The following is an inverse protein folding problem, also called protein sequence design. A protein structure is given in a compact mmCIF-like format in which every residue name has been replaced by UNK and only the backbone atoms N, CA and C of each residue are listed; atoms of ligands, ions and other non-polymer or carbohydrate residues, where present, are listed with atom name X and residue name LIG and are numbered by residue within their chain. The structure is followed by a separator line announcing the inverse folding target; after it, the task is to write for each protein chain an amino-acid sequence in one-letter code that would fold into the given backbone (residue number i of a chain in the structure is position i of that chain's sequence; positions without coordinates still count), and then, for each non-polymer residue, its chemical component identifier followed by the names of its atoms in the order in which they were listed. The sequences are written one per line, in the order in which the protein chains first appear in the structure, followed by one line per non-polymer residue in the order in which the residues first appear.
data_IF_230774582407
#
_entry.id   IF_230774582407
#
_cell.length_a   1.000
_cell.length_b   1.000
_cell.length_c   1.000
_cell.angle_alpha   90.00
_cell.angle_beta   90.00
_cell.angle_gamma   90.00
#
_symmetry.space_group_name_H-M   'P 1'
#
loop_
_entity.id
_entity.type
_entity.pdbx_description
1 polymer ?
#
# COMPACT_ATOMS: atom_id res chain seq x y z
N UNK A 1 -21.50 -14.10 4.68
CA UNK A 1 -20.67 -12.53 5.23
C UNK A 1 -20.96 -11.69 5.39
N UNK A 2 -21.16 -10.80 6.23
CA UNK A 2 -21.91 -9.68 7.01
C UNK A 2 -20.93 -8.75 6.01
N UNK A 3 -21.82 -8.38 5.07
CA UNK A 3 -20.44 -7.02 4.15
C UNK A 3 -20.58 -5.91 4.93
N UNK A 4 -19.32 -5.66 5.85
CA UNK A 4 -19.22 -4.33 6.76
C UNK A 4 -19.53 -2.85 5.68
N UNK A 5 -20.93 -2.27 6.54
CA UNK A 5 -21.13 -1.05 5.85
C UNK A 5 -20.64 -0.14 5.39
N UNK A 6 -19.16 -0.39 5.94
CA UNK A 6 -18.29 1.00 5.27
C UNK A 6 -17.95 0.69 2.86
N UNK A 7 -18.25 -0.73 3.15
CA UNK A 7 -17.91 -1.19 1.66
C UNK A 7 -19.24 -0.93 0.79
N UNK A 8 -20.17 -1.29 1.45
CA UNK A 8 -20.89 -1.18 0.66
C UNK A 8 -21.32 -0.01 -1.02
N UNK A 9 -20.98 -0.68 -1.98
CA UNK A 9 -21.40 -0.08 -2.98
C UNK A 9 -19.31 0.80 -3.48
N UNK A 10 -18.66 0.04 -2.90
CA UNK A 10 -17.38 0.16 -3.05
C UNK A 10 -16.47 -0.62 -3.76
N UNK A 11 -15.52 -0.42 -4.46
CA UNK A 11 -14.84 -1.69 -5.22
C UNK A 11 -13.37 -1.19 -4.75
N UNK A 12 -12.52 -2.39 -4.56
CA UNK A 12 -10.81 -1.94 -3.87
C UNK A 12 -10.47 -1.99 -4.97
N UNK A 13 -9.21 -0.81 -5.54
CA UNK A 13 -8.35 -1.00 -6.88
C UNK A 13 -7.03 -1.70 -6.56
N UNK A 14 -7.28 -2.64 -7.94
CA UNK A 14 -6.08 -3.78 -7.27
C UNK A 14 -4.92 -3.41 -8.36
N UNK A 15 -3.31 -4.16 -8.34
CA UNK A 15 -2.76 -3.64 -9.38
C UNK A 15 -3.14 -4.68 -10.63
N UNK A 16 -2.38 -4.35 -11.67
CA UNK A 16 -2.64 -5.33 -12.73
C UNK A 16 -2.77 -7.08 -12.83
N UNK A 17 -1.62 -7.60 -12.09
CA UNK A 17 -1.63 -8.90 -11.03
C UNK A 17 -3.04 -9.16 -10.50
N UNK A 18 -4.26 -8.47 -10.16
CA UNK A 18 -5.39 -8.59 -9.28
C UNK A 18 -6.18 -9.15 -10.63
N UNK A 19 -7.01 -9.94 -10.65
CA UNK A 19 -8.17 -10.24 -10.62
C UNK A 19 -9.64 -9.58 -10.89
N UNK A 20 -10.23 -9.37 -11.52
CA UNK A 20 -11.23 -8.22 -11.78
C UNK A 20 -12.46 -9.17 -10.79
N UNK A 21 -13.42 -8.55 -9.66
CA UNK A 21 -14.20 -8.88 -9.32
C UNK A 21 -15.54 -8.30 -8.87
N UNK A 22 -16.48 -8.30 -8.33
CA UNK A 22 -17.37 -7.62 -7.53
C UNK A 22 -16.96 -6.97 -6.38
N UNK A 23 -15.65 -6.61 -5.61
CA UNK A 23 -15.22 -6.45 -4.89
C UNK A 23 -13.46 -6.16 -4.95
N UNK A 24 -13.27 -5.94 -6.76
CA UNK A 24 -11.91 -5.45 -6.76
C UNK A 24 -11.94 -5.17 -7.84
N UNK A 25 -11.54 -4.32 -8.30
CA UNK A 25 -11.51 -3.69 -9.95
C UNK A 25 -9.38 -3.66 -10.11
N UNK A 26 -9.45 -3.44 -11.47
CA UNK A 26 -8.03 -3.67 -11.90
C UNK A 26 -7.86 -2.32 -13.03
N UNK A 27 -6.61 -1.81 -13.22
CA UNK A 27 -6.35 -1.08 -14.55
C UNK A 27 -7.16 -1.70 -15.86
N UNK A 28 -7.55 -1.08 -16.75
CA UNK A 28 -7.47 -1.41 -17.69
C UNK A 28 -6.83 -2.14 -19.28
N UNK A 29 -6.58 -2.66 -19.65
CA UNK A 29 -5.79 -3.60 -20.07
C UNK A 29 -6.34 -3.26 -21.77
N UNK A 30 -5.28 -3.44 -23.10
CA UNK A 30 -5.16 -3.35 -24.02
C UNK A 30 -5.17 -2.14 -24.85
N UNK A 31 -4.95 -2.85 -26.30
CA UNK A 31 -4.68 -1.68 -27.48
C UNK A 31 -5.04 -0.47 -27.48
N UNK A 32 -6.66 -0.50 -27.32
CA UNK A 32 -7.28 0.73 -27.83
C UNK A 32 -8.34 1.06 -26.09
N UNK A 33 -7.77 1.45 -25.08
CA UNK A 33 -8.67 1.97 -24.47
C UNK A 33 -9.50 3.49 -24.38
N UNK A 34 -10.60 3.11 -24.01
CA UNK A 34 -11.27 4.74 -24.49
C UNK A 34 -10.83 5.90 -23.57
N UNK A 35 -11.32 7.03 -23.30
CA UNK A 35 -10.50 8.00 -23.38
C UNK A 35 -10.87 8.21 -21.21
N UNK A 36 -12.44 7.65 -21.49
CA UNK A 36 -12.42 7.20 -19.65
C UNK A 36 -11.61 6.82 -19.35
N UNK A 37 -11.28 5.44 -20.00
CA UNK A 37 -10.55 4.23 -19.12
C UNK A 37 -8.98 4.70 -19.01
N UNK A 38 -8.81 5.58 -19.92
CA UNK A 38 -7.36 6.28 -19.50
C UNK A 38 -6.86 7.24 -18.72
N UNK A 39 -8.23 8.13 -18.76
CA UNK A 39 -8.17 9.22 -17.39
C UNK A 39 -8.58 8.52 -15.88
N UNK A 40 -9.58 7.32 -16.58
CA UNK A 40 -9.26 6.33 -14.66
C UNK A 40 -8.30 5.46 -14.71
N UNK A 41 -7.96 4.83 -15.28
CA UNK A 41 -5.66 4.42 -15.38
C UNK A 41 -5.15 5.27 -14.37
N UNK A 42 -4.87 6.47 -15.10
CA UNK A 42 -3.80 7.98 -14.83
C UNK A 42 -4.59 8.28 -13.64
N UNK A 43 -6.00 8.48 -13.13
CA UNK A 43 -6.19 8.98 -11.85
C UNK A 43 -5.53 7.93 -10.43
N UNK A 44 -5.92 6.55 -11.28
CA UNK A 44 -5.33 5.47 -10.00
C UNK A 44 -4.04 5.47 -10.08
N UNK A 45 -3.51 5.39 -11.45
CA UNK A 45 -1.66 5.60 -10.89
C UNK A 45 -1.23 6.52 -10.06
N UNK A 46 -1.74 7.70 -10.05
CA UNK A 46 -1.32 8.87 -8.99
C UNK A 46 -1.15 7.89 -7.84
N UNK A 47 -2.43 7.37 -7.63
CA UNK A 47 -2.58 7.02 -6.15
C UNK A 47 -1.54 5.69 -5.62
N UNK A 48 -0.78 5.18 -6.40
CA UNK A 48 -0.14 3.74 -6.33
C UNK A 48 1.40 5.04 -5.82
N UNK A 49 1.69 5.81 -6.03
CA UNK A 49 2.51 6.20 -5.84
C UNK A 49 3.08 6.06 -4.49
N UNK A 50 1.61 6.18 -3.81
CA UNK A 50 1.86 6.57 -2.14
C UNK A 50 2.08 5.50 -1.36
N UNK A 51 2.26 4.23 -2.39
CA UNK A 51 1.84 2.95 -1.50
C UNK A 51 3.31 2.56 -2.05
N UNK A 52 4.48 2.79 -3.49
CA UNK A 52 5.54 2.40 -3.98
C UNK A 52 6.39 3.27 -3.29
N UNK A 53 6.31 4.39 -2.27
CA UNK A 53 6.84 5.26 -1.43
C UNK A 53 7.36 4.53 -0.05
N UNK A 54 5.89 4.01 -0.08
CA UNK A 54 5.82 3.61 1.97
C UNK A 54 6.70 2.19 1.22
N UNK A 55 6.85 1.48 0.51
CA UNK A 55 7.58 -0.53 -0.23
C UNK A 55 9.55 0.59 -0.07
N UNK A 56 9.48 1.64 -0.53
CA UNK A 56 10.93 2.26 -0.78
C UNK A 56 11.34 2.65 0.78
N UNK A 57 10.04 3.20 1.39
CA UNK A 57 10.95 3.81 2.35
C UNK A 57 11.18 2.63 3.81
N UNK A 58 10.09 1.61 3.88
CA UNK A 58 10.37 0.16 4.26
C UNK A 58 11.89 -0.46 3.82
N UNK A 59 12.19 -0.45 2.48
CA UNK A 59 13.28 -0.98 2.46
C UNK A 59 14.69 0.13 2.78
N UNK A 60 14.38 1.16 2.61
CA UNK A 60 15.75 2.00 3.19
C UNK A 60 15.83 1.85 4.55
N UNK A 61 14.80 1.88 5.19
CA UNK A 61 14.85 1.95 6.92
C UNK A 61 15.34 0.30 7.41
N UNK A 62 14.85 -0.80 6.55
CA UNK A 62 14.80 -1.62 7.04
C UNK A 62 15.90 -2.69 6.08
N UNK A 63 17.21 -2.94 6.23
CA UNK A 63 17.73 -3.52 4.98
C UNK A 63 17.53 -4.92 5.00
N UNK A 64 16.94 -5.65 6.04
CA UNK A 64 16.72 -7.04 6.11
C UNK A 64 15.58 -7.55 5.47
N UNK A 65 14.99 -6.56 5.16
CA UNK A 65 13.69 -6.60 3.95
C UNK A 65 14.13 -6.30 2.87
N UNK A 66 15.36 -5.64 2.34
CA UNK A 66 15.59 -5.60 1.38
C UNK A 66 16.55 -7.09 0.82
N UNK A 67 17.04 -7.89 1.55
CA UNK A 67 17.93 -8.34 0.99
C UNK A 67 17.18 -10.30 0.72
N UNK A 68 16.44 -9.98 -0.69
CA UNK A 68 15.81 -11.44 -1.30
C UNK A 68 16.49 -12.81 -0.42
N UNK A 69 17.63 -13.23 -0.37
CA UNK A 69 17.43 -14.66 0.27
C UNK A 69 16.78 -14.52 1.65
N UNK A 70 17.13 -13.64 2.89
CA UNK A 70 16.57 -13.66 3.67
C UNK A 70 15.13 -13.26 3.78
N UNK A 71 14.05 -12.99 2.76
CA UNK A 71 12.89 -12.60 2.43
C UNK A 71 12.20 -13.71 1.53
N UNK A 72 12.88 -14.80 1.26
CA UNK A 72 12.45 -16.28 0.78
C UNK A 72 11.19 -16.49 1.37
N UNK A 73 9.89 -16.41 0.55
CA UNK A 73 9.01 -17.19 1.20
C UNK A 73 9.24 -18.41 1.34
N UNK A 74 8.31 -19.39 2.25
CA UNK A 74 8.84 -21.06 2.71
C UNK A 74 10.12 -21.36 3.34
N UNK A 75 11.15 -20.28 3.29
CA UNK A 75 12.13 -20.45 3.92
C UNK A 75 12.20 -19.50 5.31
N UNK A 76 11.83 -18.77 4.96
CA UNK A 76 12.21 -17.82 6.22
C UNK A 76 10.61 -17.04 6.53
N UNK A 77 10.40 -16.26 8.02
CA UNK A 77 9.41 -16.14 8.37
C UNK A 77 9.09 -14.66 7.29
N UNK A 78 8.99 -14.48 6.28
CA UNK A 78 9.29 -13.13 5.41
C UNK A 78 8.04 -12.11 5.63
N UNK A 79 6.87 -13.15 5.86
CA UNK A 79 5.73 -11.78 6.39
C UNK A 79 5.37 -11.72 7.77
N UNK A 80 6.27 -12.20 8.74
CA UNK A 80 6.60 -11.38 9.56
C UNK A 80 7.75 -10.65 9.57
N UNK A 81 8.91 -10.81 9.13
CA UNK A 81 9.74 -9.77 9.36
C UNK A 81 8.74 -8.50 7.83
N UNK A 82 8.65 -8.59 7.47
CA UNK A 82 7.74 -7.19 6.59
C UNK A 82 6.88 -6.43 7.57
N UNK A 83 6.01 -7.52 8.63
CA UNK A 83 4.99 -6.96 9.08
C UNK A 83 5.71 -6.06 10.28
N UNK A 84 6.69 -6.81 10.68
CA UNK A 84 7.33 -5.95 11.91
C UNK A 84 8.38 -4.50 11.48
N UNK A 85 8.91 -4.69 10.82
CA UNK A 85 9.55 -3.48 9.15
C UNK A 85 8.93 -2.63 9.60
N UNK A 86 7.32 -2.77 8.72
CA UNK A 86 5.76 -2.44 8.55
C UNK A 86 5.52 -1.27 9.67
N UNK A 87 5.59 -1.80 10.89
CA UNK A 87 4.95 -1.30 12.67
C UNK A 87 6.13 -0.89 12.71
N UNK A 88 6.96 -0.85 12.59
CA UNK A 88 8.50 0.14 12.62
C UNK A 88 8.47 1.20 12.08
N UNK A 89 8.37 1.15 11.06
CA UNK A 89 8.20 2.09 9.76
C UNK A 89 7.12 3.50 10.29
N UNK A 90 5.63 2.58 10.82
CA UNK A 90 4.67 3.24 10.73
C UNK A 90 5.19 4.57 12.55
N UNK A 91 5.83 3.52 12.96
CA UNK A 91 6.24 4.45 14.58
C UNK A 91 6.83 5.46 14.18
N UNK A 92 8.39 5.13 13.44
CA UNK A 92 9.12 5.71 12.94
C UNK A 92 8.37 7.06 12.21
N UNK A 93 7.40 6.83 11.25
CA UNK A 93 6.34 7.90 10.71
C UNK A 93 5.51 8.99 12.14
N UNK A 94 5.15 8.13 13.11
CA UNK A 94 4.62 9.12 14.42
C UNK A 94 5.73 10.11 14.94
N UNK A 95 6.39 9.51 14.96
CA UNK A 95 7.58 10.62 15.08
C UNK A 95 8.59 11.49 15.03
N UNK A 96 8.51 11.22 13.43
CA UNK A 96 9.59 11.42 12.81
C UNK A 96 8.82 12.27 11.70
N UNK A 97 7.68 11.95 11.20
CA UNK A 97 6.84 12.36 9.88
C UNK A 97 7.43 11.50 8.69
N UNK A 98 7.12 11.86 7.82
CA UNK A 98 7.76 10.78 6.31
C UNK A 98 7.36 11.91 5.41
N UNK A 99 8.18 11.75 4.10
CA UNK A 99 7.99 12.68 3.27
C UNK A 99 6.65 12.24 2.38
N UNK A 100 5.72 11.19 2.42
CA UNK A 100 4.80 10.64 1.82
C UNK A 100 3.73 11.34 2.88
N UNK A 101 3.75 11.58 3.79
CA UNK A 101 2.65 12.37 4.88
C UNK A 101 2.87 13.67 4.53
N UNK A 102 3.56 14.46 4.38
CA UNK A 102 4.12 15.83 3.73
C UNK A 102 3.75 16.16 2.58
N UNK A 103 3.84 15.48 1.48
CA UNK A 103 3.54 15.28 -0.03
C UNK A 103 1.86 15.35 -0.10
N UNK A 104 1.03 14.25 0.72
CA UNK A 104 -0.02 14.18 0.57
C UNK A 104 -0.60 15.27 1.79
N UNK A 105 -0.55 16.43 2.11
CA UNK A 105 -0.90 17.08 3.49
C UNK A 105 -1.99 16.11 4.66
N UNK A 106 -0.90 14.64 5.04
CA UNK A 106 -2.23 13.77 5.55
C UNK A 106 -0.88 13.89 6.77
N UNK A 107 -0.75 14.49 7.79
CA UNK A 107 0.13 14.12 8.96
C UNK A 107 -0.33 12.72 10.04
N UNK A 108 0.58 12.27 10.35
CA UNK A 108 0.76 10.89 11.07
C UNK A 108 -0.28 11.33 12.50
N UNK A 109 -0.73 10.29 12.84
CA UNK A 109 -1.25 10.35 14.64
C UNK A 109 -0.15 10.25 15.81
N UNK A 110 -0.18 11.07 16.73
CA UNK A 110 0.57 10.61 18.02
C UNK A 110 0.80 9.02 17.91
N UNK A 111 2.03 8.62 18.35
CA UNK A 111 2.73 7.51 18.35
C UNK A 111 1.62 6.76 19.27
N UNK A 112 0.76 7.37 20.30
CA UNK A 112 0.27 7.09 21.35
C UNK A 112 -1.20 6.60 20.99
N UNK A 113 -1.73 7.43 19.96
CA UNK A 113 -3.01 6.81 19.29
C UNK A 113 -2.37 6.02 18.36
N UNK A 114 -1.34 5.69 17.51
CA UNK A 114 -1.45 4.62 16.87
C UNK A 114 -1.28 3.38 17.46
N UNK A 115 -0.36 3.77 18.70
CA UNK A 115 -0.33 2.22 19.73
C UNK A 115 -1.89 1.71 20.08
N UNK A 116 -2.62 2.75 20.42
CA UNK A 116 -3.71 2.59 21.52
C UNK A 116 -4.50 1.27 20.90
N UNK A 117 -4.67 0.81 20.31
CA UNK A 117 -5.37 -0.53 19.35
C UNK A 117 -6.94 -0.39 19.21
#
# INVERSE_FOLDING_TARGET
MEQEPCFTGKVIYGDGGYGVSDFVCAPYHGANPTVYQLALNTLMSTKRLTVEWLFKDVKTQWSHVNWHIKMQARKTRAGLKFSTAMLLTNIHTCLYGSQTARYFNCPPPSLEEYLSG
#
